data_IF_934927941586
#
_entry.id   IF_934927941586
#
_cell.length_a   1.000
_cell.length_b   1.000
_cell.length_c   1.000
_cell.angle_alpha   90.00
_cell.angle_beta   90.00
_cell.angle_gamma   90.00
#
_symmetry.space_group_name_H-M   'P 1'
#
loop_
_entity.id
_entity.type
_entity.pdbx_description
1 polymer ?
#
# COMPACT_ATOMS: atom_id res chain seq x y z
N UNK A 1 12.37 -11.10 8.52
CA UNK A 1 10.77 -10.53 7.95
C UNK A 1 10.39 -9.64 8.74
N UNK A 2 10.10 -8.65 8.22
CA UNK A 2 9.92 -7.04 9.22
C UNK A 2 8.41 -7.27 10.01
N UNK A 3 7.90 -6.45 10.34
CA UNK A 3 6.65 -5.90 10.38
C UNK A 3 5.76 -5.95 9.60
N UNK A 4 6.38 -5.12 8.79
CA UNK A 4 5.94 -4.48 7.18
C UNK A 4 5.39 -5.40 6.54
N UNK A 5 6.90 -6.32 6.36
CA UNK A 5 6.44 -7.39 5.75
C UNK A 5 4.74 -8.38 5.70
N UNK A 6 4.76 -8.76 7.31
CA UNK A 6 3.54 -9.39 7.72
C UNK A 6 2.52 -9.06 7.37
N UNK A 7 2.12 -7.29 7.32
CA UNK A 7 1.19 -6.42 7.11
C UNK A 7 0.67 -6.46 5.46
N UNK A 8 1.87 -6.50 4.65
CA UNK A 8 2.06 -7.07 3.18
C UNK A 8 1.12 -8.43 2.95
N UNK A 9 1.94 -9.51 3.09
CA UNK A 9 1.09 -10.83 3.42
C UNK A 9 -0.57 -10.41 3.77
N UNK A 10 -0.82 -10.21 4.96
CA UNK A 10 -2.17 -10.13 5.77
C UNK A 10 -3.05 -9.18 4.42
N UNK A 11 -2.69 -8.18 3.90
CA UNK A 11 -3.40 -7.22 2.45
C UNK A 11 -3.85 -8.32 1.44
N UNK A 12 -2.63 -9.00 1.07
CA UNK A 12 -2.53 -10.22 -0.16
C UNK A 12 -3.63 -10.75 0.18
N UNK A 13 -3.88 -11.71 1.59
CA UNK A 13 -4.84 -12.56 2.15
C UNK A 13 -5.67 -12.30 1.64
N UNK A 14 -6.17 -11.11 2.51
CA UNK A 14 -7.99 -10.69 2.65
C UNK A 14 -7.82 -10.30 1.04
N UNK A 15 -6.78 -9.66 0.58
CA UNK A 15 -7.34 -8.88 -0.66
C UNK A 15 -7.46 -10.01 -1.91
N UNK A 16 -7.32 -11.45 -1.80
CA UNK A 16 -7.57 -12.29 -2.19
C UNK A 16 -9.47 -12.97 -2.17
N UNK A 17 -9.31 -12.59 -0.94
CA UNK A 17 -10.51 -13.12 -0.93
C UNK A 17 -11.81 -12.15 -1.07
N UNK A 18 -11.32 -11.15 -1.34
CA UNK A 18 -12.33 -9.82 -1.88
C UNK A 18 -11.89 -9.94 -3.35
N UNK A 19 -11.02 -10.14 -3.98
CA UNK A 19 -11.36 -10.75 -5.27
C UNK A 19 -12.29 -11.81 -5.61
N UNK A 20 -12.20 -13.26 -4.96
CA UNK A 20 -13.07 -14.35 -5.21
C UNK A 20 -14.65 -14.08 -4.86
N UNK A 21 -14.87 -12.61 -3.95
CA UNK A 21 -16.13 -12.63 -3.35
C UNK A 21 -16.59 -11.96 -4.63
N UNK A 22 -15.47 -10.64 -5.06
CA UNK A 22 -16.46 -9.87 -6.34
C UNK A 22 -16.63 -10.90 -7.29
N UNK A 23 -15.78 -11.33 -7.67
CA UNK A 23 -15.98 -12.30 -8.90
C UNK A 23 -17.37 -13.43 -8.92
N UNK A 24 -17.57 -13.85 -7.92
CA UNK A 24 -18.64 -14.70 -7.47
C UNK A 24 -20.29 -14.01 -7.13
N UNK A 25 -20.15 -12.49 -7.41
CA UNK A 25 -20.93 -11.58 -7.74
C UNK A 25 -21.18 -11.16 -8.88
N UNK A 26 -20.48 -11.53 -9.75
CA UNK A 26 -20.36 -11.06 -10.95
C UNK A 26 -20.21 -9.39 -11.48
N UNK A 27 -19.25 -8.77 -10.04
CA UNK A 27 -18.65 -7.67 -9.55
C UNK A 27 -17.42 -7.38 -9.98
N UNK A 28 -17.34 -7.53 -11.62
CA UNK A 28 -15.97 -8.01 -12.12
C UNK A 28 -15.12 -6.13 -12.46
N UNK A 29 -15.88 -5.31 -12.10
CA UNK A 29 -15.14 -4.15 -12.14
C UNK A 29 -14.20 -3.52 -11.00
N UNK A 30 -14.79 -4.33 -10.29
CA UNK A 30 -14.50 -4.15 -8.35
C UNK A 30 -13.57 -5.63 -8.73
N UNK A 31 -13.75 -6.54 -9.03
CA UNK A 31 -12.46 -7.42 -8.94
C UNK A 31 -11.45 -6.81 -9.73
N UNK A 32 -11.29 -6.14 -10.99
CA UNK A 32 -10.45 -5.85 -11.30
C UNK A 32 -9.86 -4.79 -10.36
N UNK A 33 -10.60 -3.43 -9.86
CA UNK A 33 -9.70 -2.75 -8.76
C UNK A 33 -8.91 -3.14 -7.61
N UNK A 34 -9.42 -4.14 -7.21
CA UNK A 34 -9.13 -4.87 -6.15
C UNK A 34 -7.06 -5.72 -7.06
N UNK A 35 -7.41 -6.43 -8.15
CA UNK A 35 -6.37 -7.05 -8.65
C UNK A 35 -4.94 -5.92 -8.89
N UNK A 36 -5.45 -4.40 -9.62
CA UNK A 36 -4.71 -3.55 -9.37
C UNK A 36 -4.38 -3.29 -8.22
N UNK A 37 -4.76 -2.73 -7.56
CA UNK A 37 -4.16 -2.64 -5.87
C UNK A 37 -3.26 -3.58 -5.87
N UNK A 38 -3.67 -5.05 -5.68
CA UNK A 38 -2.54 -5.80 -4.97
C UNK A 38 -1.36 -6.36 -5.92
N UNK A 39 -1.66 -6.14 -7.17
CA UNK A 39 -0.49 -6.48 -7.86
C UNK A 39 0.82 -6.34 -7.93
N UNK A 40 1.11 -5.13 -7.35
CA UNK A 40 2.77 -4.80 -6.91
C UNK A 40 2.70 -5.20 -5.91
N UNK A 41 1.99 -5.23 -4.74
CA UNK A 41 2.01 -6.08 -3.49
C UNK A 41 3.45 -6.71 -2.76
N UNK A 42 3.73 -7.78 -3.64
CA UNK A 42 4.04 -9.27 -3.83
C UNK A 42 5.78 -8.17 -3.38
N UNK A 43 5.96 -7.36 -4.65
CA UNK A 43 7.05 -6.74 -4.79
C UNK A 43 7.71 -5.81 -4.01
N UNK A 44 7.03 -5.82 -2.79
CA UNK A 44 7.46 -5.05 -1.64
C UNK A 44 7.41 -5.52 -0.64
N UNK A 45 7.75 -7.06 -0.76
CA UNK A 45 7.75 -7.63 1.08
C UNK A 45 9.32 -8.15 0.59
N UNK A 46 9.86 -7.83 1.45
CA UNK A 46 11.44 -7.77 2.20
C UNK A 46 12.12 -6.82 1.25
N UNK A 47 11.52 -5.70 0.46
CA UNK A 47 12.19 -4.64 -0.49
C UNK A 47 13.11 -3.70 0.51
N UNK A 48 14.36 -2.88 0.42
CA UNK A 48 14.58 -2.46 1.19
C UNK A 48 14.67 -0.78 1.06
N UNK A 49 13.97 -0.58 -0.12
CA UNK A 49 14.03 0.84 -0.60
C UNK A 49 13.05 1.18 -0.05
N UNK A 50 12.94 2.13 0.93
CA UNK A 50 12.06 2.98 1.73
C UNK A 50 11.25 3.98 0.64
N UNK A 51 11.84 4.20 -0.60
CA UNK A 51 11.37 5.20 -1.31
C UNK A 51 9.83 4.36 -2.40
N UNK A 52 10.01 3.02 -2.52
CA UNK A 52 8.98 2.27 -3.22
C UNK A 52 7.76 1.71 -1.91
N UNK A 53 7.77 1.64 -0.87
CA UNK A 53 7.25 1.67 0.33
C UNK A 53 6.29 3.41 0.34
N UNK A 54 6.81 4.17 0.19
CA UNK A 54 6.06 5.16 -0.05
C UNK A 54 5.49 5.32 -1.50
N UNK A 55 6.06 5.99 -2.22
CA UNK A 55 5.09 5.12 -3.62
C UNK A 55 4.28 4.60 -3.17
N UNK A 56 4.13 3.32 -2.72
CA UNK A 56 2.59 2.33 -2.69
C UNK A 56 1.88 3.22 -1.44
N UNK A 57 2.36 3.63 -0.31
CA UNK A 57 1.29 4.15 0.41
C UNK A 57 1.02 5.66 0.27
N UNK A 58 1.43 6.41 -0.20
CA UNK A 58 1.14 7.62 -0.97
C UNK A 58 0.03 7.89 -2.02
N UNK A 59 0.84 6.65 -2.88
CA UNK A 59 0.02 7.17 -4.38
C UNK A 59 -0.63 5.82 -5.00
N UNK A 60 0.22 4.71 -4.64
CA UNK A 60 -0.90 3.45 -5.22
C UNK A 60 -2.28 3.44 -4.02
N UNK A 61 -2.15 3.47 -2.83
CA UNK A 61 -3.16 3.43 -1.78
C UNK A 61 -4.13 4.12 -1.98
N UNK A 62 -3.75 5.32 -2.22
CA UNK A 62 -4.59 6.69 -2.80
C UNK A 62 -5.48 6.58 -3.82
N UNK A 63 -4.84 6.10 -5.03
CA UNK A 63 -5.67 6.09 -6.25
C UNK A 63 -6.14 5.02 -6.35
N UNK A 64 -5.94 3.47 -5.10
CA UNK A 64 -7.06 2.56 -5.02
C UNK A 64 -8.81 3.28 -4.48
N UNK A 65 -8.10 3.63 -3.42
CA UNK A 65 -9.56 4.26 -2.72
C UNK A 65 -10.18 5.38 -3.27
N UNK A 66 -9.82 6.28 -4.34
CA UNK A 66 -10.46 6.80 -5.09
C UNK A 66 -11.18 5.85 -6.38
N UNK A 67 -10.62 4.79 -6.85
CA UNK A 67 -11.24 4.22 -7.65
C UNK A 67 -11.80 3.45 -7.28
N UNK A 68 -12.06 2.96 -5.95
CA UNK A 68 -12.89 1.89 -4.99
C UNK A 68 -14.67 3.01 -4.72
N UNK A 69 -13.83 4.31 -4.47
CA UNK A 69 -15.17 5.23 -4.25
C UNK A 69 -15.80 5.52 -5.76
N UNK A 70 -15.53 5.46 -7.04
CA UNK A 70 -15.74 5.73 -8.04
C UNK A 70 -16.92 4.74 -8.85
N UNK A 71 -16.42 3.74 -8.32
CA UNK A 71 -17.21 2.27 -8.78
C UNK A 71 -18.58 2.46 -8.25
N UNK A 72 -18.98 2.97 -7.39
CA UNK A 72 -20.17 3.57 -6.56
C UNK A 72 -21.24 2.30 -6.11
N UNK A 73 -20.40 1.68 -5.64
CA UNK A 73 -20.70 0.29 -4.96
C UNK A 73 -20.52 0.05 -3.40
N UNK A 74 -21.55 0.25 -2.44
CA UNK A 74 -21.51 0.21 -0.99
C UNK A 74 -20.81 -0.93 -0.41
N UNK A 75 -21.13 -1.66 -0.88
CA UNK A 75 -20.61 -2.96 -0.31
C UNK A 75 -19.19 -3.53 -0.68
N UNK A 76 -18.39 -2.82 -1.93
CA UNK A 76 -16.83 -2.38 -1.82
C UNK A 76 -16.43 -1.61 -0.91
N UNK A 77 -17.22 -0.51 -0.62
CA UNK A 77 -16.43 0.69 0.25
C UNK A 77 -16.61 -0.41 1.49
N UNK A 78 -17.39 -0.63 2.33
CA UNK A 78 -17.65 -1.35 3.43
C UNK A 78 -17.03 -2.61 3.55
N UNK A 79 -16.52 -3.04 2.62
CA UNK A 79 -15.49 -4.68 2.57
C UNK A 79 -13.86 -3.87 3.09
N UNK A 80 -13.91 -3.05 1.85
CA UNK A 80 -12.24 -2.01 2.63
C UNK A 80 -12.33 -1.44 4.05
N UNK A 81 -12.98 -0.85 4.46
CA UNK A 81 -13.69 0.05 5.78
C UNK A 81 -13.07 -1.79 6.77
N UNK A 82 -13.74 -2.46 6.57
CA UNK A 82 -14.22 -3.89 7.65
C UNK A 82 -12.60 -4.53 7.61
N UNK A 83 -11.86 -4.68 6.10
CA UNK A 83 -10.63 -6.03 6.13
C UNK A 83 -9.69 -4.90 5.78
N UNK A 84 -9.68 -3.47 5.15
CA UNK A 84 -8.21 -2.95 4.88
C UNK A 84 -8.06 -1.89 5.63
N UNK A 85 -8.72 -1.42 6.62
CA UNK A 85 -8.60 -0.28 6.74
C UNK A 85 -7.75 -0.50 8.26
N UNK A 86 -8.01 -1.25 8.77
CA UNK A 86 -7.43 -2.06 10.48
C UNK A 86 -5.82 -2.37 9.65
N UNK A 87 -5.85 -2.62 8.45
CA UNK A 87 -4.42 -2.81 8.40
C UNK A 87 -3.61 -1.63 7.54
N UNK A 88 -4.28 -0.93 6.94
CA UNK A 88 -3.39 0.30 6.88
C UNK A 88 -3.44 1.40 8.44
N UNK A 89 -4.20 1.35 9.23
CA UNK A 89 -3.74 1.73 10.64
C UNK A 89 -2.58 1.05 11.30
N UNK A 90 -2.58 -0.22 11.06
CA UNK A 90 -1.26 -0.54 12.17
C UNK A 90 -0.10 -0.29 10.41
N UNK A 91 0.11 -0.27 9.52
CA UNK A 91 0.49 -0.21 8.73
C UNK A 91 1.08 1.65 9.01
N UNK A 92 0.66 2.53 8.67
CA UNK A 92 0.38 3.98 9.57
C UNK A 92 1.92 4.49 9.97
N UNK A 93 2.04 3.76 11.40
CA UNK A 93 3.22 4.18 12.16
C UNK A 93 4.38 3.53 11.61
N UNK A 94 4.25 2.87 10.81
CA UNK A 94 6.05 2.22 10.33
C UNK A 94 5.96 3.26 8.61
N UNK A 95 5.44 3.30 8.35
CA UNK A 95 5.46 4.41 7.29
C UNK A 95 5.73 5.53 7.64
N UNK A 96 5.15 6.30 8.08
CA UNK A 96 5.72 7.35 9.11
C UNK A 96 7.60 7.51 9.54
N UNK A 97 7.47 6.04 10.16
CA UNK A 97 8.99 6.23 10.21
C UNK A 97 9.95 5.76 9.54
N UNK A 98 9.23 5.07 8.28
CA UNK A 98 10.64 5.14 7.04
C UNK A 98 10.41 6.13 6.35
N UNK A 99 9.43 7.17 5.90
CA UNK A 99 9.77 8.52 5.67
C UNK A 99 10.32 9.41 6.30
N UNK A 100 10.39 9.02 7.53
CA UNK A 100 11.32 9.94 8.65
C UNK A 100 12.88 9.34 8.30
N UNK A 101 13.16 8.34 8.40
CA UNK A 101 14.55 8.01 7.82
C UNK A 101 14.98 8.16 6.72
N UNK A 102 14.12 8.19 5.63
CA UNK A 102 14.65 8.56 4.48
C UNK A 102 14.97 9.82 3.95
N UNK A 103 13.99 10.85 5.04
CA UNK A 103 13.95 12.51 4.82
C UNK A 103 15.71 12.45 5.49
N UNK A 104 16.12 12.04 6.80
CA UNK A 104 16.89 12.37 7.27
C UNK A 104 18.25 11.36 6.52
N UNK A 105 18.16 10.79 6.06
CA UNK A 105 19.09 9.71 5.43
C UNK A 105 19.38 10.93 3.87
N UNK A 106 18.91 11.69 3.45
CA UNK A 106 19.24 12.43 2.30
C UNK A 106 19.49 14.08 2.82
N UNK A 107 18.91 14.31 4.26
CA UNK A 107 19.51 15.54 4.86
C UNK A 107 21.27 15.36 5.05
N UNK A 108 21.75 13.98 5.76
CA UNK A 108 22.74 13.87 5.80
C UNK A 108 23.91 13.61 4.96
N UNK A 109 23.17 13.41 3.59
CA UNK A 109 23.62 12.77 2.17
C UNK A 109 23.95 13.86 1.45
N UNK A 110 23.45 14.89 1.72
CA UNK A 110 23.59 16.38 0.69
C UNK A 110 25.25 17.32 1.12
N UNK A 111 25.74 16.74 2.25
CA UNK A 111 26.79 17.67 2.94
C UNK A 111 28.17 16.70 2.54
N UNK A 112 28.79 16.10 1.66
CA UNK A 112 29.54 15.75 0.80
C UNK A 112 29.98 15.98 -0.73
N UNK A 113 29.38 16.85 -1.01
CA UNK A 113 29.98 17.50 -2.02
C UNK A 113 30.31 19.23 -1.51
N UNK A 114 31.21 19.17 -0.48
CA UNK A 114 32.03 20.32 -0.76
C UNK A 114 32.99 20.45 -2.03
N UNK A 115 32.84 21.89 -3.17
CA UNK A 115 33.90 21.45 -4.46
C UNK A 115 35.56 22.37 -3.49
N UNK A 116 36.36 21.57 -3.55
CA UNK A 116 37.90 22.37 -3.26
C UNK A 116 38.24 22.95 -4.32
N UNK A 117 37.75 24.06 -4.42
CA UNK A 117 38.66 25.48 -5.69
C UNK A 117 39.17 26.00 -4.76
#
# INVERSE_FOLDING_TARGET
MNALDQLYLRLLQVGFLTIRYAQRRDELPWARVEVQFLHNIPTLIGEPNGLRHRCFWDIERANYLDQLLQLGRPEAVERMEKYYQPLFEEMQPLMCHLMEEADRKKRTGTDQFENPD
#
